data_IF_638692547506
#
_entry.id   IF_638692547506
#
_cell.length_a   1.000
_cell.length_b   1.000
_cell.length_c   1.000
_cell.angle_alpha   90.00
_cell.angle_beta   90.00
_cell.angle_gamma   90.00
#
_symmetry.space_group_name_H-M   'P 1'
#
loop_
_entity.id
_entity.type
_entity.pdbx_description
1 polymer ?
#
# COMPACT_ATOMS: atom_id res chain seq x y z
N UNK A 1 7.94 7.28 21.82
CA UNK A 1 7.87 7.38 20.20
C UNK A 1 6.37 6.94 19.74
N UNK A 2 5.75 7.98 18.87
CA UNK A 2 4.45 7.12 18.89
C UNK A 2 4.53 6.84 16.66
N UNK A 3 4.38 6.11 16.30
CA UNK A 3 4.13 6.24 14.73
C UNK A 3 2.75 5.95 14.66
N UNK A 4 2.32 7.08 13.08
CA UNK A 4 1.52 6.73 12.93
C UNK A 4 1.45 5.52 11.66
N UNK A 5 0.55 4.89 11.40
CA UNK A 5 0.41 3.95 10.36
C UNK A 5 -0.74 4.11 9.85
N UNK A 6 -0.68 4.12 8.16
CA UNK A 6 -1.67 4.56 7.19
C UNK A 6 -1.63 3.52 6.14
N UNK A 7 -2.57 2.91 5.28
CA UNK A 7 -2.26 2.58 4.31
C UNK A 7 -3.92 2.63 3.48
N UNK A 8 -4.20 2.03 2.20
CA UNK A 8 -5.29 1.84 1.78
C UNK A 8 -5.84 3.04 1.73
N UNK A 9 -5.35 3.93 1.01
CA UNK A 9 -6.30 5.01 0.76
C UNK A 9 -6.77 5.00 -0.79
N UNK A 10 -6.38 4.62 -1.55
CA UNK A 10 -7.04 4.31 -2.89
C UNK A 10 -7.63 5.49 -3.46
N UNK A 11 -6.90 6.64 -4.15
CA UNK A 11 -7.22 7.65 -4.38
C UNK A 11 -8.24 8.52 -3.36
N UNK A 12 -9.02 8.05 -2.20
CA UNK A 12 -9.71 8.68 -1.69
C UNK A 12 -9.52 9.90 -0.43
N UNK A 13 -9.48 11.20 -1.65
CA UNK A 13 -9.08 12.71 -1.12
C UNK A 13 -9.63 12.87 0.27
N UNK A 14 -10.87 12.75 0.04
CA UNK A 14 -11.55 13.33 1.61
C UNK A 14 -10.89 12.61 3.10
N UNK A 15 -10.74 11.41 2.68
CA UNK A 15 -10.68 10.06 3.72
C UNK A 15 -9.03 10.82 3.92
N UNK A 16 -8.33 11.02 3.21
CA UNK A 16 -6.94 11.33 3.13
C UNK A 16 -6.93 12.70 3.76
N UNK A 17 -7.41 13.93 3.52
CA UNK A 17 -7.65 15.00 4.36
C UNK A 17 -7.98 15.15 5.92
N UNK A 18 -9.21 14.31 6.37
CA UNK A 18 -9.04 13.71 7.42
C UNK A 18 -8.34 13.33 8.27
N UNK A 19 -7.76 12.54 7.62
CA UNK A 19 -6.43 11.48 8.12
C UNK A 19 -5.15 12.88 8.48
N UNK A 20 -5.11 13.43 7.53
CA UNK A 20 -4.10 14.51 8.07
C UNK A 20 -4.33 15.58 8.80
N UNK A 21 -5.76 15.84 9.03
CA UNK A 21 -6.28 16.82 10.15
C UNK A 21 -5.92 15.99 11.70
N UNK A 22 -6.14 14.89 11.82
CA UNK A 22 -6.21 13.96 12.70
C UNK A 22 -4.44 13.56 13.38
N UNK A 23 -3.91 13.52 12.02
CA UNK A 23 -2.04 13.26 11.85
C UNK A 23 -1.89 14.74 12.75
N UNK A 24 -2.20 16.07 12.13
CA UNK A 24 -1.97 17.22 12.72
C UNK A 24 -2.40 17.43 14.36
N UNK A 25 -3.11 16.85 14.63
CA UNK A 25 -4.01 17.12 16.22
C UNK A 25 -3.10 15.83 17.30
N UNK A 26 -2.43 14.82 16.80
CA UNK A 26 -2.03 13.85 17.67
C UNK A 26 -0.37 13.97 17.47
N UNK A 27 0.10 14.59 16.48
CA UNK A 27 1.28 14.89 16.25
C UNK A 27 2.17 13.89 16.78
N UNK A 28 2.27 12.49 15.72
CA UNK A 28 2.95 11.48 16.07
C UNK A 28 4.79 11.99 15.48
N UNK A 29 5.28 11.11 15.76
CA UNK A 29 6.78 11.40 16.06
C UNK A 29 7.26 10.87 14.18
N UNK A 30 6.33 10.05 13.97
CA UNK A 30 6.65 9.84 12.41
C UNK A 30 5.28 8.98 11.50
N UNK A 31 5.46 9.56 10.73
CA UNK A 31 4.06 8.49 9.69
C UNK A 31 4.33 7.93 8.71
N UNK A 32 3.93 6.98 8.47
CA UNK A 32 4.20 5.49 7.70
C UNK A 32 2.63 5.50 6.87
N UNK A 33 2.86 5.76 5.31
CA UNK A 33 2.08 4.92 4.39
C UNK A 33 2.49 3.76 3.74
N UNK A 34 1.38 2.48 4.00
CA UNK A 34 2.06 1.51 3.98
C UNK A 34 1.06 1.21 2.28
N UNK A 35 1.23 2.06 1.58
CA UNK A 35 1.01 1.28 -0.05
C UNK A 35 -0.67 2.08 -0.21
N UNK A 36 -1.19 1.56 -1.61
CA UNK A 36 -2.40 1.45 -2.46
C UNK A 36 -2.96 2.95 -2.06
N UNK A 37 -2.08 3.71 -2.50
CA UNK A 37 -2.16 5.25 -2.84
C UNK A 37 -3.26 5.78 -3.15
N UNK A 38 -3.18 4.55 -4.75
CA UNK A 38 -4.15 5.46 -5.97
C UNK A 38 -5.15 4.26 -6.35
N UNK A 39 -5.70 4.32 -7.60
CA UNK A 39 -6.97 3.46 -8.16
C UNK A 39 -7.66 3.47 -6.87
N UNK A 40 -8.67 2.23 -7.98
CA UNK A 40 -10.12 2.44 -7.04
C UNK A 40 -11.15 3.89 -7.07
N UNK A 41 -10.78 4.98 -6.83
CA UNK A 41 -11.48 5.88 -6.69
C UNK A 41 -11.38 7.45 -7.40
N UNK A 42 -11.90 8.36 -7.98
CA UNK A 42 -11.31 9.11 -9.49
C UNK A 42 -10.05 10.18 -8.85
N UNK A 43 -9.80 10.31 -6.97
CA UNK A 43 -8.50 11.32 -6.83
C UNK A 43 -7.69 11.04 -6.51
N UNK A 44 -6.87 9.85 -7.42
CA UNK A 44 -5.99 9.54 -7.00
C UNK A 44 -4.72 10.47 -7.73
N UNK A 45 -4.88 11.62 -8.52
CA UNK A 45 -3.55 12.64 -8.98
C UNK A 45 -3.30 13.35 -7.58
N UNK A 46 -4.65 13.76 -6.99
CA UNK A 46 -4.91 14.81 -5.78
C UNK A 46 -4.25 14.21 -4.23
N UNK A 47 -4.55 12.77 -4.58
CA UNK A 47 -3.58 12.09 -3.49
C UNK A 47 -2.54 11.98 -3.64
N UNK A 48 -1.94 11.82 -4.54
CA UNK A 48 -0.16 11.98 -4.66
C UNK A 48 0.57 13.65 -4.59
N UNK A 49 -0.74 14.80 -5.43
CA UNK A 49 0.09 15.92 -4.99
C UNK A 49 0.15 16.00 -3.50
N UNK A 50 -1.03 15.71 -2.34
CA UNK A 50 -0.76 15.91 -1.38
C UNK A 50 0.31 15.15 -0.80
N UNK A 51 -0.02 13.63 -0.72
CA UNK A 51 1.26 12.93 -0.10
C UNK A 51 2.96 13.56 -0.61
N UNK A 52 3.14 13.81 -1.80
CA UNK A 52 3.89 14.15 -2.15
C UNK A 52 4.64 15.57 -1.78
N UNK A 53 3.83 16.22 -1.06
CA UNK A 53 3.83 17.47 -0.44
C UNK A 53 4.32 16.96 1.07
N UNK A 54 3.96 15.92 2.22
CA UNK A 54 3.92 15.47 3.19
C UNK A 54 5.22 14.92 3.11
N UNK A 55 5.88 15.07 4.72
CA UNK A 55 7.06 14.16 4.65
C UNK A 55 7.03 12.98 5.45
N UNK A 56 5.74 12.30 4.55
CA UNK A 56 5.48 10.74 5.11
C UNK A 56 6.43 10.11 4.77
N UNK A 57 6.81 8.45 5.51
CA UNK A 57 7.55 7.50 4.53
C UNK A 57 6.38 6.77 4.26
N UNK A 58 6.48 6.82 2.64
CA UNK A 58 5.43 6.01 2.09
C UNK A 58 6.60 4.17 1.08
N UNK A 59 5.68 3.22 0.97
CA UNK A 59 6.13 1.96 0.48
C UNK A 59 4.80 1.73 -0.25
N UNK A 60 5.15 1.16 -1.59
CA UNK A 60 4.32 0.89 -2.29
C UNK A 60 3.68 -0.05 -1.97
N UNK A 61 2.04 -0.39 -2.71
CA UNK A 61 1.27 -1.40 -2.32
C UNK A 61 0.84 -1.76 -3.39
N UNK A 62 0.37 -2.75 -4.00
CA UNK A 62 0.24 -3.62 -5.57
C UNK A 62 -0.29 -2.64 -6.28
N UNK A 63 -1.68 -1.31 -5.63
CA UNK A 63 -1.69 -0.83 -6.83
C UNK A 63 -0.91 -0.28 -7.76
N UNK A 64 -0.21 0.38 -6.90
CA UNK A 64 0.99 1.09 -7.56
C UNK A 64 1.78 0.05 -8.64
N UNK A 65 1.53 -1.25 -8.23
CA UNK A 65 2.51 -2.29 -9.40
C UNK A 65 1.72 -2.38 -10.56
N UNK A 66 0.20 -2.21 -10.52
CA UNK A 66 -0.50 -2.31 -11.21
C UNK A 66 -0.07 -1.34 -12.53
N UNK A 67 -0.05 0.34 -11.90
CA UNK A 67 -0.32 1.31 -12.94
C UNK A 67 1.19 0.97 -13.14
N UNK A 68 2.32 0.64 -12.51
CA UNK A 68 3.48 1.05 -13.24
C UNK A 68 3.99 -0.53 -14.07
N UNK A 69 3.35 -1.56 -13.81
CA UNK A 69 3.69 -2.33 -14.54
C UNK A 69 3.01 -2.31 -15.96
N UNK A 70 1.80 -1.85 -16.33
CA UNK A 70 1.08 -1.29 -17.42
C UNK A 70 1.69 -1.32 -18.62
N UNK A 71 1.40 -2.53 -19.40
CA UNK A 71 2.13 -2.54 -20.77
C UNK A 71 3.46 -3.01 -21.45
N UNK A 72 3.92 -3.54 -19.91
CA UNK A 72 4.99 -4.46 -19.82
C UNK A 72 4.28 -5.85 -19.76
N UNK A 73 5.91 -6.77 -19.83
CA UNK A 73 5.38 -8.39 -19.32
C UNK A 73 5.08 -8.65 -18.13
N UNK A 74 5.27 -7.15 -17.13
CA UNK A 74 5.09 -7.59 -15.40
C UNK A 74 3.30 -7.57 -15.63
N UNK A 75 2.71 -6.80 -16.76
CA UNK A 75 1.46 -6.65 -16.39
C UNK A 75 0.68 -7.78 -16.05
N UNK A 76 -0.83 -7.48 -15.16
CA UNK A 76 -1.34 -8.54 -14.89
C UNK A 76 -2.28 -8.85 -16.05
N UNK A 77 -2.25 -10.22 -16.34
CA UNK A 77 -2.75 -10.82 -17.43
C UNK A 77 -4.30 -10.25 -17.17
N UNK A 78 -4.85 -9.63 -18.58
CA UNK A 78 -6.51 -9.62 -18.61
C UNK A 78 -7.03 -7.92 -18.11
N UNK A 79 -5.19 -7.01 -18.13
CA UNK A 79 -5.21 -5.99 -17.36
C UNK A 79 -5.78 -4.76 -18.58
N UNK A 80 -5.79 -5.56 -19.91
CA UNK A 80 -5.77 -4.43 -21.14
C UNK A 80 -7.17 -4.09 -21.25
N UNK A 81 -7.89 -5.24 -20.86
CA UNK A 81 -9.36 -4.93 -20.75
C UNK A 81 -10.14 -3.56 -20.11
N UNK A 82 -10.02 -2.62 -20.98
CA UNK A 82 -10.59 -1.28 -20.34
C UNK A 82 -12.25 -1.13 -19.50
N UNK A 83 -12.78 -2.44 -19.97
CA UNK A 83 -14.16 -2.98 -19.67
C UNK A 83 -14.30 -3.38 -17.70
N UNK A 84 -12.95 -4.19 -17.70
CA UNK A 84 -12.86 -5.06 -16.61
C UNK A 84 -11.98 -3.75 -15.85
N UNK A 85 -11.08 -3.33 -16.08
CA UNK A 85 -10.15 -2.49 -15.51
C UNK A 85 -9.96 -0.81 -15.47
N UNK A 86 -11.60 -0.76 -16.09
CA UNK A 86 -11.76 0.77 -16.09
C UNK A 86 -11.09 1.82 -15.61
N UNK A 87 -10.79 1.45 -14.02
CA UNK A 87 -10.42 2.22 -12.89
C UNK A 87 -8.66 2.30 -13.15
N UNK A 88 -8.08 1.41 -13.92
CA UNK A 88 -6.80 1.36 -14.05
C UNK A 88 -6.53 1.83 -15.37
N UNK A 89 -7.15 1.91 -16.16
CA UNK A 89 -6.96 2.58 -17.36
C UNK A 89 -7.53 4.33 -17.27
N UNK A 90 -8.53 4.48 -16.80
CA UNK A 90 -8.92 5.77 -16.06
C UNK A 90 -7.70 6.33 -15.53
N UNK A 91 -7.13 5.48 -14.09
CA UNK A 91 -5.98 6.45 -13.39
C UNK A 91 -4.67 6.64 -14.80
N UNK A 92 -4.29 5.46 -15.76
CA UNK A 92 -3.29 5.90 -16.18
C UNK A 92 -3.45 7.00 -17.19
N UNK A 93 -4.57 7.92 -18.04
CA UNK A 93 -4.70 8.90 -18.17
C UNK A 93 -4.73 10.01 -17.06
N UNK A 94 -4.43 10.11 -15.72
CA UNK A 94 -4.76 10.98 -14.83
C UNK A 94 -3.60 11.25 -14.72
N UNK A 95 -2.11 10.01 -14.62
CA UNK A 95 -1.60 10.40 -13.57
C UNK A 95 -0.53 11.02 -14.64
N UNK A 96 0.39 12.61 -13.96
CA UNK A 96 1.45 12.95 -14.86
C UNK A 96 2.54 12.14 -14.34
N UNK A 97 3.70 12.99 -15.45
CA UNK A 97 4.71 12.45 -15.52
C UNK A 97 5.79 12.63 -14.26
N UNK A 98 5.64 13.58 -13.62
CA UNK A 98 6.01 13.78 -12.01
C UNK A 98 5.44 13.30 -10.90
N UNK A 99 4.36 12.31 -10.81
CA UNK A 99 3.46 11.43 -10.17
C UNK A 99 4.10 10.51 -10.07
N UNK A 100 4.13 10.10 -11.72
CA UNK A 100 4.78 8.40 -12.54
C UNK A 100 5.75 8.40 -11.83
N UNK A 101 6.96 9.48 -11.27
CA UNK A 101 8.45 9.35 -11.35
C UNK A 101 8.52 9.38 -9.76
N UNK A 102 7.37 9.70 -9.39
CA UNK A 102 7.27 9.54 -7.64
C UNK A 102 6.97 8.09 -7.50
N UNK A 103 6.01 7.46 -8.04
CA UNK A 103 6.09 6.22 -7.58
C UNK A 103 6.65 4.90 -7.93
N UNK A 104 7.13 5.26 -8.95
CA UNK A 104 8.84 4.68 -9.57
C UNK A 104 9.25 4.31 -8.87
N UNK A 105 10.39 5.76 -7.93
CA UNK A 105 10.62 6.14 -6.56
C UNK A 105 10.49 5.47 -5.17
N UNK A 106 9.54 5.00 -5.25
CA UNK A 106 8.75 4.30 -3.94
C UNK A 106 9.95 3.48 -3.35
N UNK A 107 9.71 2.51 -2.57
CA UNK A 107 10.66 1.36 -1.81
C UNK A 107 9.16 0.65 -2.11
N UNK A 108 9.53 -0.67 -2.24
CA UNK A 108 8.47 -1.73 -2.58
C UNK A 108 8.29 -2.17 -0.64
N UNK A 109 9.47 -2.11 0.09
CA UNK A 109 9.28 -2.45 1.68
C UNK A 109 10.53 -1.23 2.43
N UNK A 110 9.99 -0.77 3.45
CA UNK A 110 11.10 -0.52 4.84
C UNK A 110 11.54 -1.24 6.14
N UNK A 111 13.02 -1.16 6.14
CA UNK A 111 12.93 -1.23 8.13
C UNK A 111 13.30 -0.02 8.35
N UNK A 112 12.30 0.55 9.38
CA UNK A 112 12.70 1.40 10.22
C UNK A 112 13.52 0.78 11.47
N UNK A 113 14.39 2.02 11.38
CA UNK A 113 15.23 1.66 12.65
C UNK A 113 15.10 2.77 14.06
N UNK A 114 14.91 2.10 15.49
CA UNK A 114 14.62 3.17 16.39
C UNK A 114 16.08 3.13 17.31
N UNK A 115 16.41 4.04 17.98
CA UNK A 115 17.66 3.70 18.68
C UNK A 115 17.00 2.75 20.35
N UNK A 116 17.78 1.62 20.16
CA UNK A 116 17.34 1.29 21.78
C UNK A 116 15.87 -0.43 21.47
N UNK A 117 15.78 -0.19 20.15
CA UNK A 117 14.50 -1.07 19.85
C UNK A 117 14.88 -2.09 18.82
N UNK A 118 14.49 -2.83 18.41
CA UNK A 118 14.36 -3.65 17.60
C UNK A 118 14.02 -3.08 16.22
N UNK A 119 14.71 -3.36 14.99
CA UNK A 119 14.04 -2.78 13.71
C UNK A 119 12.46 -3.30 13.10
N UNK A 120 11.76 -2.53 12.71
CA UNK A 120 10.06 -3.04 12.48
C UNK A 120 10.92 -3.40 10.82
N UNK A 121 9.54 -3.70 10.11
CA UNK A 121 9.45 -4.06 8.77
C UNK A 121 8.23 -3.79 8.52
N UNK A 122 8.29 -2.62 6.92
CA UNK A 122 7.03 -2.90 6.66
C UNK A 122 6.95 -2.42 5.43
N UNK A 123 5.49 -3.73 4.92
CA UNK A 123 5.61 -4.24 3.63
C UNK A 123 3.89 -4.05 3.52
N UNK A 124 3.29 -3.55 2.37
CA UNK A 124 2.07 -3.62 2.41
C UNK A 124 1.13 -4.73 2.46
N UNK A 125 1.88 -5.91 1.91
CA UNK A 125 1.62 -7.74 2.02
C UNK A 125 2.92 -8.35 3.11
N UNK A 126 2.84 -9.40 2.57
CA UNK A 126 3.88 -10.16 3.25
C UNK A 126 5.30 -9.40 2.45
N UNK A 127 6.01 -9.65 3.16
CA UNK A 127 7.07 -9.22 2.09
C UNK A 127 7.91 -10.35 1.21
N UNK A 128 8.20 -9.61 0.10
CA UNK A 128 8.30 -9.76 -0.99
C UNK A 128 7.22 -10.27 -2.16
N UNK A 129 6.34 -9.81 -1.20
CA UNK A 129 4.98 -10.21 -2.22
C UNK A 129 3.55 -9.48 -1.64
N UNK A 130 3.49 -8.01 -2.52
CA UNK A 130 2.65 -7.32 -1.63
C UNK A 130 1.67 -7.83 -2.35
N UNK A 131 1.04 -8.69 -3.12
CA UNK A 131 -0.44 -9.06 -3.11
C UNK A 131 -1.06 -10.44 -2.57
N UNK A 132 -0.73 -10.76 -1.56
CA UNK A 132 -0.65 -11.58 -0.66
C UNK A 132 -0.35 -10.84 0.68
N UNK A 133 -1.93 -11.41 1.53
CA UNK A 133 -1.48 -10.80 2.60
C UNK A 133 -2.00 -11.18 4.16
N UNK A 134 -2.06 -10.97 5.40
CA UNK A 134 -2.50 -11.61 6.42
C UNK A 134 -3.80 -11.51 6.75
N UNK A 135 -4.63 -12.70 6.45
CA UNK A 135 -6.02 -12.63 7.24
C UNK A 135 -6.27 -12.85 8.54
N UNK A 136 -7.54 -12.03 9.45
CA UNK A 136 -7.79 -12.52 10.61
C UNK A 136 -7.92 -14.07 10.88
N UNK A 137 -8.08 -14.66 9.66
CA UNK A 137 -8.56 -16.19 10.08
C UNK A 137 -7.56 -17.14 10.26
N UNK A 138 -6.84 -16.76 9.92
CA UNK A 138 -5.42 -17.37 9.10
C UNK A 138 -5.06 -18.38 10.37
N UNK A 139 -4.68 -19.63 10.76
CA UNK A 139 -3.63 -19.92 12.27
C UNK A 139 -2.75 -19.21 12.10
N UNK A 140 -2.22 -19.27 13.19
CA UNK A 140 -1.16 -18.28 14.09
C UNK A 140 0.28 -19.10 13.43
N UNK A 141 -0.03 -19.89 12.99
CA UNK A 141 1.43 -21.15 12.80
C UNK A 141 1.38 -20.81 10.59
N UNK A 142 0.50 -20.92 10.26
CA UNK A 142 0.69 -20.16 8.99
C UNK A 142 1.37 -18.96 8.76
N UNK A 143 0.85 -18.04 9.50
CA UNK A 143 1.08 -16.70 9.73
C UNK A 143 2.47 -16.89 9.78
N UNK A 144 3.00 -17.09 11.27
CA UNK A 144 4.42 -17.79 11.69
C UNK A 144 5.39 -18.26 10.36
N UNK A 145 5.08 -19.44 9.63
CA UNK A 145 5.53 -19.23 8.82
C UNK A 145 5.79 -18.65 7.52
N UNK A 146 4.75 -17.51 6.87
CA UNK A 146 4.46 -16.88 6.07
C UNK A 146 6.54 -15.68 6.99
N UNK A 147 6.29 -15.46 7.74
CA UNK A 147 7.20 -14.52 8.29
C UNK A 147 8.60 -15.12 8.99
N UNK A 148 8.62 -16.14 9.01
CA UNK A 148 9.97 -17.31 9.94
C UNK A 148 11.16 -16.66 9.12
N UNK A 149 11.17 -16.34 7.72
CA UNK A 149 12.15 -16.03 7.06
C UNK A 149 12.64 -14.37 6.99
N UNK A 150 12.03 -13.77 8.03
CA UNK A 150 12.11 -12.58 8.10
C UNK A 150 12.62 -12.30 9.33
N UNK A 151 13.43 -10.99 8.88
CA UNK A 151 14.90 -10.94 10.25
C UNK A 151 14.67 -10.05 11.67
N UNK A 152 13.28 -9.65 10.97
CA UNK A 152 13.31 -8.32 11.79
C UNK A 152 11.69 -9.04 12.37
N UNK A 153 12.17 -8.83 14.33
CA UNK A 153 11.13 -9.14 15.01
C UNK A 153 9.62 -8.54 14.88
N UNK A 154 9.35 -7.62 14.36
CA UNK A 154 8.16 -6.81 13.87
C UNK A 154 7.73 -6.58 12.69
N UNK A 155 6.89 -6.80 11.68
CA UNK A 155 6.11 -6.72 10.97
C UNK A 155 5.21 -6.11 10.74
N UNK A 156 5.18 -4.87 10.01
CA UNK A 156 3.29 -4.15 9.42
C UNK A 156 3.30 -4.26 8.38
N UNK A 157 2.03 -4.50 8.12
CA UNK A 157 1.50 -4.91 6.94
C UNK A 157 0.13 -4.56 6.63
N UNK A 158 -0.15 -4.38 5.32
CA UNK A 158 -1.95 -3.96 5.28
C UNK A 158 -2.53 -4.80 4.22
N UNK A 159 -2.82 -4.68 2.78
CA UNK A 159 -3.79 -5.26 2.10
C UNK A 159 -4.91 -5.66 2.20
N UNK A 160 -4.96 -6.37 3.23
CA UNK A 160 -6.09 -7.33 3.76
C UNK A 160 -7.19 -6.40 4.45
N UNK A 161 -7.91 -5.72 3.70
CA UNK A 161 -9.16 -5.08 5.08
C UNK A 161 -10.40 -6.10 5.38
N UNK A 162 -10.17 -6.08 6.29
CA UNK A 162 -11.08 -7.39 7.29
C UNK A 162 -11.96 -7.66 7.01
N UNK A 163 -11.88 -9.05 7.18
CA UNK A 163 -13.04 -10.25 6.50
C UNK A 163 -13.22 -10.21 5.47
N UNK A 164 -12.08 -11.25 4.62
CA UNK A 164 -12.53 -11.66 3.43
C UNK A 164 -13.80 -13.30 3.48
N UNK A 165 -15.19 -13.39 3.99
CA UNK A 165 -15.34 -14.71 3.74
C UNK A 165 -14.42 -15.75 3.02
N UNK A 166 -14.64 -17.05 2.99
CA UNK A 166 -13.84 -17.52 2.18
C UNK A 166 -15.01 -17.82 0.53
N UNK A 167 -13.91 -17.56 -0.41
CA UNK A 167 -15.03 -18.12 -1.30
C UNK A 167 -15.09 -19.25 -1.69
N UNK A 168 -15.98 -20.10 -2.26
CA UNK A 168 -16.24 -21.23 -2.22
C UNK A 168 -15.17 -21.61 -3.17
N UNK A 169 -14.18 -22.91 -3.36
CA UNK A 169 -13.33 -23.02 -4.21
C UNK A 169 -14.27 -24.05 -4.99
N UNK A 170 -14.45 -23.34 -6.32
CA UNK A 170 -15.21 -24.12 -7.52
C UNK A 170 -16.12 -23.95 -7.99
N UNK A 171 -16.91 -23.30 -8.83
CA UNK A 171 -18.40 -23.85 -9.68
C UNK A 171 -17.68 -23.73 -10.81
#
# INVERSE_FOLDING_TARGET
MHIAVLADIHGNLPALEAIIEEVERIQPDLVVLDGDLINAVPFSPQVLDRVMALNWVVVRGNHEFYYLDFGTDRAVPGCEDATRWGQLHWLIEQVTPVQANFLAALPDERTLYFPGTQPVRVAHGVPGRNRVGFYNEQPAEAIVTEIETIGEATVISAHTRGARAPRPAGS
#
